data_IF_462335712699
#
_entry.id   IF_462335712699
#
_cell.length_a   1.000
_cell.length_b   1.000
_cell.length_c   1.000
_cell.angle_alpha   90.00
_cell.angle_beta   90.00
_cell.angle_gamma   90.00
#
_symmetry.space_group_name_H-M   'P 1'
#
loop_
_entity.id
_entity.type
_entity.pdbx_description
1 polymer ?
#
# COMPACT_ATOMS: atom_id res chain seq x y z
N UNK A 1 -14.42 -8.49 0.61
CA UNK A 1 -13.49 -7.37 0.92
C UNK A 1 -14.04 -6.65 2.62
N UNK A 2 -15.45 -7.03 3.05
CA UNK A 2 -15.98 -6.53 4.20
C UNK A 2 -14.81 -6.07 5.78
N UNK A 3 -14.29 -6.99 5.86
CA UNK A 3 -13.24 -7.31 6.94
C UNK A 3 -12.00 -6.65 6.12
N UNK A 4 -11.33 -6.77 4.94
CA UNK A 4 -10.53 -6.27 4.70
C UNK A 4 -10.25 -5.15 4.51
N UNK A 5 -11.76 -4.12 3.96
CA UNK A 5 -12.00 -2.39 3.82
C UNK A 5 -11.18 -1.62 4.73
N UNK A 6 -11.08 -2.02 6.26
CA UNK A 6 -10.46 -1.13 7.45
C UNK A 6 -9.11 -1.09 7.14
N UNK A 7 -8.68 -2.18 6.48
CA UNK A 7 -6.96 -2.39 6.18
C UNK A 7 -6.96 -1.40 4.96
N UNK A 8 -7.38 -2.05 4.15
CA UNK A 8 -6.90 -1.43 2.67
C UNK A 8 -8.10 -0.53 2.09
N UNK A 9 -8.50 0.65 2.84
CA UNK A 9 -9.27 1.30 2.15
C UNK A 9 -9.09 1.64 0.93
N UNK A 10 -8.23 1.93 -0.16
CA UNK A 10 -8.19 2.31 -1.58
C UNK A 10 -8.35 1.69 -2.20
N UNK A 11 -8.22 0.13 -1.91
CA UNK A 11 -9.10 -1.03 -2.82
C UNK A 11 -10.48 -1.10 -2.91
N UNK A 12 -10.99 -0.14 -1.96
CA UNK A 12 -12.74 -0.09 -2.34
C UNK A 12 -13.34 0.98 -2.83
N UNK A 13 -11.83 1.66 -3.98
CA UNK A 13 -12.08 2.61 -4.92
C UNK A 13 -11.96 2.00 -6.28
N UNK A 14 -11.46 0.27 -6.30
CA UNK A 14 -11.42 -0.30 -7.46
C UNK A 14 -12.43 -0.81 -7.84
N UNK A 15 -12.74 -0.99 -9.31
CA UNK A 15 -13.84 -1.41 -10.15
C UNK A 15 -13.51 -2.32 -10.96
N UNK A 16 -14.14 -3.60 -10.81
CA UNK A 16 -13.83 -4.52 -11.97
C UNK A 16 -13.92 -4.41 -13.14
N UNK A 17 -12.69 -4.79 -14.00
CA UNK A 17 -12.53 -4.43 -15.14
C UNK A 17 -12.22 -2.57 -15.58
N UNK A 18 -12.29 -2.24 -14.71
CA UNK A 18 -12.27 -0.42 -14.83
C UNK A 18 -10.55 -0.48 -14.35
N UNK A 19 -9.54 0.10 -15.45
CA UNK A 19 -8.25 0.29 -15.75
C UNK A 19 -7.81 1.33 -15.09
N UNK A 20 -8.84 2.71 -14.85
CA UNK A 20 -8.40 3.72 -14.38
C UNK A 20 -8.14 3.96 -12.85
N UNK A 21 -9.51 2.53 -12.37
CA UNK A 21 -9.44 2.56 -11.00
C UNK A 21 -8.80 2.00 -10.62
N UNK A 22 -8.19 1.11 -11.23
CA UNK A 22 -6.70 0.32 -10.67
C UNK A 22 -5.34 0.78 -10.84
N UNK A 23 -5.34 1.66 -11.94
CA UNK A 23 -4.21 2.45 -11.76
C UNK A 23 -4.21 3.42 -10.86
N UNK A 24 -5.66 4.05 -10.38
CA UNK A 24 -5.22 5.43 -9.11
C UNK A 24 -5.05 4.33 -8.39
N UNK A 25 -5.59 3.26 -7.99
CA UNK A 25 -5.00 2.64 -6.96
C UNK A 25 -3.86 1.98 -6.66
N UNK A 26 -2.87 1.86 -7.66
CA UNK A 26 -1.82 1.27 -7.45
C UNK A 26 -1.01 2.94 -7.30
N UNK A 27 -1.34 4.27 -8.21
CA UNK A 27 -0.35 4.97 -7.73
C UNK A 27 -0.57 5.30 -6.64
N UNK A 28 -1.80 5.79 -5.56
CA UNK A 28 -1.98 5.60 -4.46
C UNK A 28 -0.88 5.21 -3.55
N UNK A 29 -1.02 3.52 -3.88
CA UNK A 29 0.31 2.69 -2.68
C UNK A 29 1.16 3.07 -3.07
N UNK A 30 1.79 3.45 -4.11
CA UNK A 30 3.31 3.26 -4.38
C UNK A 30 3.53 4.93 -3.73
N UNK A 31 2.83 5.97 -3.81
CA UNK A 31 2.83 7.68 -3.61
C UNK A 31 3.17 7.36 -2.00
N UNK A 32 1.96 6.88 -1.20
CA UNK A 32 2.48 6.56 0.14
C UNK A 32 3.34 5.96 0.38
N UNK A 33 4.12 4.97 0.00
CA UNK A 33 5.07 3.99 0.47
C UNK A 33 6.17 4.81 -0.18
N UNK A 34 6.21 5.60 -1.21
CA UNK A 34 7.26 7.08 -1.58
C UNK A 34 7.48 8.21 -0.30
N UNK A 35 6.36 8.12 -0.33
CA UNK A 35 6.75 9.13 0.77
C UNK A 35 6.77 8.84 2.36
N UNK A 36 6.43 7.94 2.74
CA UNK A 36 6.68 6.89 4.10
C UNK A 36 8.81 6.53 3.81
N UNK A 37 8.64 5.46 2.88
CA UNK A 37 9.89 5.87 2.50
C UNK A 37 10.93 6.74 2.93
N UNK A 38 10.82 7.87 2.37
CA UNK A 38 11.72 9.19 2.16
C UNK A 38 11.48 9.52 3.88
N UNK A 39 10.33 9.75 4.82
CA UNK A 39 10.75 9.76 5.82
C UNK A 39 11.38 9.29 6.50
N UNK A 40 11.22 7.81 6.66
CA UNK A 40 11.70 6.85 7.07
C UNK A 40 13.74 7.04 6.87
N UNK A 41 14.14 6.73 5.85
CA UNK A 41 15.56 7.34 5.50
C UNK A 41 16.02 8.73 5.63
N UNK A 42 14.91 10.01 5.83
CA UNK A 42 15.50 11.23 6.70
C UNK A 42 15.87 10.75 8.45
N UNK A 43 14.84 10.03 8.62
CA UNK A 43 15.07 9.51 10.55
C UNK A 43 15.31 8.48 10.68
N UNK A 44 16.09 7.84 9.63
CA UNK A 44 17.63 6.66 9.63
C UNK A 44 18.72 7.63 9.90
N UNK A 45 19.25 8.34 9.93
CA UNK A 45 19.99 9.31 10.24
C UNK A 45 20.85 9.04 11.85
N UNK A 46 19.47 8.72 12.83
CA UNK A 46 20.03 8.28 13.83
C UNK A 46 19.72 7.01 14.26
N UNK A 47 21.06 6.45 14.73
CA UNK A 47 21.28 4.83 14.79
C UNK A 47 19.80 3.79 15.85
N UNK A 48 19.42 4.42 16.42
CA UNK A 48 18.14 3.45 17.33
C UNK A 48 17.31 3.96 16.51
N UNK A 49 16.71 4.96 15.88
CA UNK A 49 15.36 5.02 15.23
C UNK A 49 15.43 4.51 13.69
N UNK A 50 16.68 4.18 13.24
CA UNK A 50 16.62 3.60 11.80
C UNK A 50 16.42 2.32 11.76
N UNK A 51 17.10 1.43 13.07
CA UNK A 51 16.68 0.01 13.23
C UNK A 51 14.87 -0.14 13.38
N UNK A 52 14.01 0.79 14.35
CA UNK A 52 12.97 0.92 14.07
C UNK A 52 12.15 1.48 13.29
N UNK A 53 12.64 2.11 12.47
CA UNK A 53 11.95 2.83 11.10
C UNK A 53 12.20 1.65 10.06
N UNK A 54 13.56 0.89 9.95
CA UNK A 54 14.03 -0.33 9.28
C UNK A 54 12.38 -1.32 9.20
N UNK A 55 12.39 -1.49 10.40
CA UNK A 55 11.21 -2.49 10.94
C UNK A 55 10.06 -2.23 10.19
N UNK A 56 9.58 -0.82 10.86
CA UNK A 56 8.61 -0.06 10.02
C UNK A 56 8.52 0.04 8.52
N UNK A 57 9.29 -0.04 7.34
CA UNK A 57 9.35 0.36 6.85
C UNK A 57 9.41 -0.90 5.75
N UNK A 58 10.06 -1.92 6.33
CA UNK A 58 9.19 -3.63 5.88
C UNK A 58 7.90 -4.00 6.01
N UNK A 59 7.28 -3.56 6.93
CA UNK A 59 5.72 -3.73 7.29
C UNK A 59 5.24 -3.15 6.40
N UNK A 60 5.45 -1.67 6.12
CA UNK A 60 4.44 -0.79 5.10
C UNK A 60 5.12 -0.98 3.79
N UNK A 61 6.42 -1.87 3.29
CA UNK A 61 6.35 -2.52 1.52
C UNK A 61 5.89 -3.91 1.64
N UNK A 62 5.42 -4.34 2.82
CA UNK A 62 4.54 -5.79 2.70
C UNK A 62 3.09 -5.26 2.77
N UNK A 63 2.46 -4.42 3.37
CA UNK A 63 1.54 -3.58 3.67
C UNK A 63 1.00 -3.28 1.89
N UNK A 64 1.88 -2.29 1.38
CA UNK A 64 2.05 -1.97 -0.17
C UNK A 64 1.45 -2.90 -0.83
N UNK A 65 2.57 -3.53 -1.15
CA UNK A 65 2.27 -5.07 -2.33
C UNK A 65 0.61 -5.78 -1.48
N UNK A 66 0.41 -6.16 -0.06
CA UNK A 66 -0.28 -7.05 0.07
C UNK A 66 -1.78 -6.02 -0.52
N UNK A 67 -1.62 -4.44 -0.52
CA UNK A 67 -3.01 -3.47 -1.23
C UNK A 67 -2.39 -3.51 -2.89
N UNK A 68 -1.51 -3.37 -3.27
CA UNK A 68 -1.80 -4.01 -4.94
C UNK A 68 -2.17 -5.35 -5.22
N UNK A 69 -1.96 -6.64 -4.45
CA UNK A 69 -2.21 -7.51 -5.04
C UNK A 69 -3.94 -7.64 -5.02
N UNK A 70 -4.39 -6.93 -3.68
CA UNK A 70 -6.00 -6.90 -3.22
C UNK A 70 -6.65 -6.44 -4.28
N UNK A 71 -5.91 -4.90 -4.78
CA UNK A 71 -6.19 -4.06 -6.14
C UNK A 71 -6.59 -4.89 -7.21
N UNK A 72 -5.64 -5.57 -7.66
CA UNK A 72 -5.83 -6.47 -8.96
C UNK A 72 -6.63 -7.63 -8.87
N UNK A 73 -6.84 -8.32 -7.40
CA UNK A 73 -8.20 -9.45 -7.36
C UNK A 73 -9.55 -8.78 -7.27
N UNK A 74 -9.50 -7.75 -7.03
CA UNK A 74 -10.67 -6.88 -7.48
C UNK A 74 -11.12 -6.28 -8.24
N UNK A 75 -10.04 -6.05 -9.34
CA UNK A 75 -9.89 -5.87 -10.64
C UNK A 75 -10.34 -6.81 -11.66
N UNK A 76 -10.21 -8.45 -11.89
CA UNK A 76 -10.53 -9.42 -11.84
C UNK A 76 -11.84 -9.55 -11.53
N UNK A 77 -12.27 -9.22 -10.41
CA UNK A 77 -13.46 -9.88 -9.88
C UNK A 77 -13.24 -11.36 -9.20
N UNK A 78 -12.48 -11.40 -8.90
CA UNK A 78 -12.37 -12.82 -8.06
C UNK A 78 -12.24 -12.43 -6.39
N UNK A 79 -12.31 -11.06 -6.28
CA UNK A 79 -12.24 -10.69 -4.60
C UNK A 79 -13.91 -8.92 -4.93
N UNK A 80 -14.73 -9.76 -4.63
CA UNK A 80 -15.58 -8.39 -3.83
C UNK A 80 -15.92 -7.81 -2.70
#
# INVERSE_FOLDING_TARGET
MEQLAPFFPINNSVKEKDVKSLAIAIVIYVVVGAIIGILIGVLAGIPVIGIIFGIVGALIEIYSLGGIILAVLKFLGICK
#
